data_IF_284309332920
#
_entry.id   IF_284309332920
#
_cell.length_a   1.000
_cell.length_b   1.000
_cell.length_c   1.000
_cell.angle_alpha   90.00
_cell.angle_beta   90.00
_cell.angle_gamma   90.00
#
_symmetry.space_group_name_H-M   'P 1'
#
loop_
_entity.id
_entity.type
_entity.pdbx_description
1 polymer ?
#
# COMPACT_ATOMS: atom_id res chain seq x y z
N UNK A 1 -3.37 -11.70 -25.26
CA UNK A 1 -2.98 -12.11 -23.86
C UNK A 1 -4.02 -11.48 -22.71
N UNK A 2 -3.93 -12.40 -21.92
CA UNK A 2 -4.92 -11.91 -21.03
C UNK A 2 -4.14 -11.30 -19.76
N UNK A 3 -5.00 -10.47 -19.12
CA UNK A 3 -4.28 -9.66 -18.25
C UNK A 3 -4.95 -10.08 -16.88
N UNK A 4 -4.53 -10.10 -15.55
CA UNK A 4 -4.75 -10.77 -14.69
C UNK A 4 -5.01 -9.32 -13.76
N UNK A 5 -5.70 -8.44 -13.43
CA UNK A 5 -6.04 -7.67 -12.40
C UNK A 5 -6.23 -8.17 -11.16
N UNK A 6 -6.53 -9.27 -10.32
CA UNK A 6 -6.59 -9.91 -9.38
C UNK A 6 -4.98 -10.39 -8.85
N UNK A 7 -4.08 -11.14 -10.27
CA UNK A 7 -2.59 -11.01 -9.87
C UNK A 7 -2.08 -9.80 -9.47
N UNK A 8 -2.22 -8.49 -10.57
CA UNK A 8 -1.71 -7.77 -10.34
C UNK A 8 -1.68 -6.91 -8.83
N UNK A 9 -3.08 -6.92 -8.77
CA UNK A 9 -3.11 -6.09 -7.20
C UNK A 9 -2.19 -6.91 -5.98
N UNK A 10 -2.60 -8.17 -6.05
CA UNK A 10 -1.87 -9.31 -5.17
C UNK A 10 -0.19 -8.68 -5.01
N UNK A 11 0.17 -8.59 -6.66
CA UNK A 11 1.68 -8.40 -6.37
C UNK A 11 1.88 -6.77 -5.86
N UNK A 12 1.14 -5.59 -6.31
CA UNK A 12 1.00 -4.28 -5.85
C UNK A 12 0.93 -4.36 -4.02
N UNK A 13 -0.12 -4.79 -3.80
CA UNK A 13 -0.06 -5.18 -2.42
C UNK A 13 1.06 -5.28 -1.39
N UNK A 14 1.89 -6.57 -2.35
CA UNK A 14 3.25 -7.29 -1.32
C UNK A 14 4.28 -6.42 -1.73
N UNK A 15 4.36 -5.42 -2.81
CA UNK A 15 5.28 -4.40 -2.91
C UNK A 15 5.12 -3.42 -1.96
N UNK A 16 4.12 -2.85 -2.01
CA UNK A 16 3.95 -1.94 -1.04
C UNK A 16 3.93 -2.02 0.65
N UNK A 17 3.52 -3.62 0.95
CA UNK A 17 3.54 -3.66 2.49
C UNK A 17 5.42 -4.18 2.43
N UNK A 18 6.02 -4.33 2.12
CA UNK A 18 7.44 -4.50 1.55
C UNK A 18 7.66 -2.98 1.72
N UNK A 19 7.57 -2.01 0.88
CA UNK A 19 7.85 -0.35 0.77
C UNK A 19 7.35 -0.29 2.32
N UNK A 20 6.16 -0.76 2.79
CA UNK A 20 6.55 0.09 3.96
C UNK A 20 7.37 -0.15 5.37
N UNK A 21 7.24 -1.67 5.19
CA UNK A 21 8.22 -2.26 6.30
C UNK A 21 9.61 -1.67 5.96
N UNK A 22 10.43 -1.56 4.80
CA UNK A 22 11.62 -1.02 4.63
C UNK A 22 11.57 0.27 4.46
N UNK A 23 10.49 1.14 4.68
CA UNK A 23 10.41 2.81 4.86
C UNK A 23 10.35 2.91 6.44
N UNK A 24 9.75 1.87 7.13
CA UNK A 24 10.15 2.19 8.59
C UNK A 24 11.50 2.24 9.23
N UNK A 25 12.21 1.11 8.64
CA UNK A 25 13.67 0.69 8.84
C UNK A 25 14.69 1.56 8.43
N UNK A 26 14.42 2.56 7.60
CA UNK A 26 15.08 4.30 7.36
C UNK A 26 14.77 5.02 7.31
N UNK A 27 13.51 5.17 7.72
CA UNK A 27 13.81 6.67 8.30
C UNK A 27 14.25 7.04 9.36
N UNK A 28 15.25 7.57 9.14
CA UNK A 28 16.36 8.42 10.22
C UNK A 28 16.32 9.67 9.81
N UNK A 29 15.21 10.66 10.11
CA UNK A 29 15.78 12.11 10.18
C UNK A 29 16.11 13.60 10.84
N UNK A 30 16.88 14.51 10.83
CA UNK A 30 17.46 15.18 11.67
C UNK A 30 15.87 15.91 11.76
N UNK A 31 15.23 16.23 11.26
CA UNK A 31 13.92 16.69 11.15
C UNK A 31 12.53 15.99 11.32
N UNK A 32 12.02 16.04 12.03
CA UNK A 32 10.18 15.61 12.77
C UNK A 32 9.68 15.58 11.27
N UNK A 33 9.35 16.99 11.19
CA UNK A 33 8.52 17.49 9.73
C UNK A 33 8.68 16.52 8.23
N UNK A 34 10.23 16.64 8.32
CA UNK A 34 10.53 15.95 6.69
C UNK A 34 10.28 14.30 6.85
N UNK A 35 10.28 13.69 7.87
CA UNK A 35 9.56 12.50 8.34
C UNK A 35 7.88 12.16 8.65
N UNK A 36 6.99 13.51 8.76
CA UNK A 36 5.73 13.73 8.92
C UNK A 36 5.29 13.27 7.26
N UNK A 37 5.90 14.30 6.65
CA UNK A 37 6.10 14.69 5.32
C UNK A 37 6.08 13.12 4.35
N UNK A 38 7.03 12.55 4.93
CA UNK A 38 7.58 11.24 4.04
C UNK A 38 6.60 10.26 4.48
N UNK A 39 6.08 10.27 5.51
CA UNK A 39 4.93 9.30 6.31
C UNK A 39 3.45 9.66 5.31
N UNK A 40 3.41 11.07 5.36
CA UNK A 40 1.91 10.91 4.90
C UNK A 40 1.86 10.82 3.23
N UNK A 41 2.99 10.88 2.74
CA UNK A 41 3.01 11.00 1.38
C UNK A 41 2.84 9.21 0.97
N UNK A 42 3.56 8.09 2.11
CA UNK A 42 3.94 6.71 1.78
C UNK A 42 2.62 6.13 2.24
N UNK A 43 1.65 6.80 2.94
CA UNK A 43 0.40 6.64 3.81
C UNK A 43 -0.55 6.70 2.75
N UNK A 44 -0.63 7.70 1.45
CA UNK A 44 -1.46 8.11 0.32
C UNK A 44 -0.97 7.19 -0.78
N UNK A 45 -0.03 6.35 -0.76
CA UNK A 45 0.43 5.17 -1.64
C UNK A 45 -0.28 4.03 -1.29
N UNK A 46 -0.51 3.74 0.14
CA UNK A 46 -1.10 2.50 0.84
C UNK A 46 -2.48 2.60 0.23
N UNK A 47 -3.07 3.75 0.72
CA UNK A 47 -4.35 4.20 0.65
C UNK A 47 -5.21 4.27 -0.87
N UNK A 48 -4.44 4.38 -1.59
CA UNK A 48 -4.51 4.35 -3.20
C UNK A 48 -4.40 2.45 -3.53
N UNK A 49 -3.43 1.84 -3.27
CA UNK A 49 -3.12 0.44 -3.09
C UNK A 49 -4.26 -0.24 -2.63
N UNK A 50 -4.64 -0.14 -1.38
CA UNK A 50 -5.97 -0.29 -0.62
C UNK A 50 -7.34 -0.57 -1.31
N UNK A 51 -7.44 0.97 -2.01
CA UNK A 51 -9.17 1.67 -2.61
C UNK A 51 -8.92 0.88 -4.01
N UNK A 52 -7.97 0.63 -4.20
CA UNK A 52 -7.74 -0.15 -5.67
C UNK A 52 -8.28 -1.28 -5.52
N UNK A 53 -7.74 -2.41 -4.29
CA UNK A 53 -8.51 -3.56 -3.83
C UNK A 53 -10.01 -3.97 -3.92
N UNK A 54 -10.70 -3.03 -3.51
CA UNK A 54 -12.30 -2.72 -3.10
C UNK A 54 -13.04 -2.50 -4.81
N UNK A 55 -11.92 -2.71 -5.89
CA UNK A 55 -12.80 -2.09 -7.37
C UNK A 55 -12.66 -3.17 -8.11
N UNK A 56 -13.93 -3.63 -8.43
CA UNK A 56 -13.74 -4.97 -9.18
C UNK A 56 -15.15 -4.76 -9.81
N UNK A 57 -15.37 -6.07 -11.22
CA UNK A 57 -16.14 -6.07 -12.12
C UNK A 57 -16.94 -7.39 -12.19
N UNK A 58 -18.34 -7.66 -12.24
CA UNK A 58 -19.06 -8.85 -11.35
C UNK A 58 -18.89 -9.77 -12.44
N UNK A 59 -18.17 -9.34 -13.84
CA UNK A 59 -18.88 -10.51 -14.87
C UNK A 59 -17.12 -10.84 -15.19
N UNK A 60 -16.15 -10.65 -14.58
CA UNK A 60 -14.64 -10.88 -14.69
C UNK A 60 -13.71 -11.50 -13.85
N UNK A 61 -13.80 -12.50 -13.63
CA UNK A 61 -12.92 -13.80 -12.84
C UNK A 61 -11.90 -13.28 -12.58
N UNK A 62 -11.01 -12.64 -13.44
CA UNK A 62 -9.64 -11.86 -13.21
C UNK A 62 -9.70 -10.41 -12.23
N UNK A 63 -10.99 -10.28 -12.25
CA UNK A 63 -11.52 -8.48 -11.25
C UNK A 63 -12.06 -8.54 -10.25
N UNK A 64 -12.13 -9.20 -9.48
CA UNK A 64 -13.04 -9.76 -8.21
C UNK A 64 -12.68 -8.86 -7.19
N UNK A 65 -13.60 -8.62 -5.81
CA UNK A 65 -13.44 -7.95 -4.75
C UNK A 65 -12.07 -8.87 -4.40
N UNK A 66 -11.59 -8.05 -3.45
CA UNK A 66 -9.75 -8.18 -3.11
C UNK A 66 -10.15 -7.17 -1.36
N UNK A 67 -11.01 -7.02 -1.25
CA UNK A 67 -10.91 -6.09 -0.06
C UNK A 67 -9.98 -6.34 1.64
N UNK A 68 -10.16 -7.74 1.37
CA UNK A 68 -9.19 -8.79 2.12
C UNK A 68 -7.54 -8.25 2.33
N UNK A 69 -7.51 -7.53 0.89
CA UNK A 69 -5.95 -7.15 1.33
C UNK A 69 -5.99 -5.66 1.28
N UNK A 70 -5.34 -5.42 2.59
CA UNK A 70 -5.42 -4.27 3.23
C UNK A 70 -3.78 -4.35 3.83
N UNK A 71 -2.90 -3.43 3.12
CA UNK A 71 -1.84 -2.91 3.86
C UNK A 71 -2.42 -1.87 5.00
N UNK A 72 -2.10 -1.71 6.28
CA UNK A 72 -1.78 -0.76 7.01
C UNK A 72 -1.02 0.78 7.01
N UNK A 73 -1.25 1.74 7.19
CA UNK A 73 -1.09 2.94 8.18
C UNK A 73 0.19 3.07 8.21
N UNK A 74 1.29 3.91 8.17
CA UNK A 74 2.10 4.02 9.58
C UNK A 74 2.06 5.16 9.74
N UNK A 75 1.85 4.64 11.52
CA UNK A 75 1.54 5.45 12.31
C UNK A 75 2.48 5.83 13.12
N UNK A 76 2.80 7.68 14.09
CA UNK A 76 3.12 8.52 14.64
C UNK A 76 4.43 7.61 15.66
N UNK A 77 4.12 6.25 16.05
CA UNK A 77 4.91 5.29 17.14
C UNK A 77 5.50 4.26 16.82
N UNK A 78 5.54 4.02 14.75
CA UNK A 78 6.39 2.80 14.13
C UNK A 78 7.41 3.36 13.82
N UNK A 79 7.76 4.66 13.72
CA UNK A 79 9.84 4.69 12.96
C UNK A 79 9.94 6.05 14.60
N UNK A 80 11.49 6.03 14.56
CA UNK A 80 11.99 6.38 15.12
C UNK A 80 13.08 7.07 14.78
#
# INVERSE_FOLDING_TARGET
MKFSMNGFRRQLSGDVERLRKLSLSVIVAPDEYAIEEFVEALNEVIQKSNVLNCVYVEDDPDFTDMSDLEVEYIEPGEYA
#
